data_IF_209607545532
#
_entry.id   IF_209607545532
#
_cell.length_a   1.000
_cell.length_b   1.000
_cell.length_c   1.000
_cell.angle_alpha   90.00
_cell.angle_beta   90.00
_cell.angle_gamma   90.00
#
_symmetry.space_group_name_H-M   'P 1'
#
loop_
_entity.id
_entity.type
_entity.pdbx_description
1 polymer ?
#
# COMPACT_ATOMS: atom_id res chain seq x y z
N UNK A 1 -25.62 -36.02 11.54
CA UNK A 1 -26.90 -35.47 10.82
C UNK A 1 -25.85 -34.68 9.01
N UNK A 2 -26.88 -35.44 8.03
CA UNK A 2 -25.85 -34.90 6.91
C UNK A 2 -26.44 -33.81 6.65
N UNK A 3 -25.68 -33.11 6.75
CA UNK A 3 -26.13 -31.26 5.85
C UNK A 3 -26.95 -31.33 4.78
N UNK A 4 -27.93 -30.60 4.69
CA UNK A 4 -28.62 -30.65 3.14
C UNK A 4 -28.07 -29.75 2.45
N UNK A 5 -27.81 -29.98 1.12
CA UNK A 5 -27.12 -29.10 -0.07
C UNK A 5 -27.99 -28.01 -0.41
N UNK A 6 -27.88 -26.62 0.00
CA UNK A 6 -28.38 -25.63 -0.15
C UNK A 6 -28.93 -25.44 -1.80
N UNK A 7 -29.69 -26.10 -2.95
CA UNK A 7 -29.85 -25.86 -4.27
C UNK A 7 -29.50 -24.07 -4.42
N UNK A 8 -28.85 -24.29 -5.47
CA UNK A 8 -28.73 -22.72 -5.71
C UNK A 8 -30.07 -22.34 -6.14
N UNK A 9 -31.31 -22.43 -7.17
CA UNK A 9 -32.41 -22.08 -6.91
C UNK A 9 -33.21 -21.71 -5.38
N UNK A 10 -32.50 -22.12 -4.29
CA UNK A 10 -33.09 -21.81 -3.23
C UNK A 10 -32.32 -20.56 -2.75
N UNK A 11 -31.32 -20.11 -3.17
CA UNK A 11 -31.08 -18.63 -2.57
C UNK A 11 -31.85 -17.58 -3.41
N UNK A 12 -31.97 -16.76 -2.30
CA UNK A 12 -32.69 -15.39 -3.13
C UNK A 12 -31.14 -14.22 -2.75
N UNK A 13 -30.99 -14.17 -4.64
CA UNK A 13 -29.81 -13.58 -4.64
C UNK A 13 -29.97 -11.81 -4.62
N UNK A 14 -31.23 -11.54 -4.50
CA UNK A 14 -31.32 -10.00 -3.98
C UNK A 14 -31.28 -9.66 -2.60
N UNK A 15 -31.45 -10.82 -1.63
CA UNK A 15 -31.36 -10.29 0.10
C UNK A 15 -29.43 -10.68 0.19
N UNK A 16 -29.27 -9.75 1.45
CA UNK A 16 -28.03 -9.82 1.96
C UNK A 16 -27.56 -11.00 3.05
N UNK A 17 -26.88 -11.72 2.32
CA UNK A 17 -26.31 -12.95 3.36
C UNK A 17 -25.23 -13.09 4.36
N UNK A 18 -25.47 -12.92 5.53
CA UNK A 18 -24.43 -12.48 6.11
C UNK A 18 -24.39 -14.30 6.32
N UNK A 19 -22.68 -14.44 6.50
CA UNK A 19 -21.95 -15.49 6.51
C UNK A 19 -21.00 -15.61 8.07
N UNK A 20 -21.69 -16.16 9.17
CA UNK A 20 -21.08 -16.27 10.80
C UNK A 20 -20.01 -17.12 10.41
N UNK A 21 -19.73 -17.87 9.89
CA UNK A 21 -18.48 -19.21 9.78
C UNK A 21 -17.69 -18.84 8.49
N UNK A 22 -16.71 -19.64 8.66
CA UNK A 22 -15.31 -19.64 7.39
C UNK A 22 -15.74 -20.00 6.19
N UNK A 23 -15.98 -19.22 5.26
CA UNK A 23 -16.13 -19.53 3.83
C UNK A 23 -14.96 -20.01 3.76
N UNK A 24 -15.16 -21.62 3.14
CA UNK A 24 -13.98 -22.03 2.90
C UNK A 24 -13.57 -21.81 1.31
N UNK A 25 -13.03 -21.23 0.87
CA UNK A 25 -12.60 -21.41 -1.50
C UNK A 25 -13.06 -19.90 -1.60
N UNK A 26 -13.35 -19.11 -0.53
CA UNK A 26 -13.76 -17.90 -1.04
C UNK A 26 -12.57 -16.94 -1.39
N UNK A 27 -11.99 -17.10 -2.98
CA UNK A 27 -11.08 -15.56 -3.26
C UNK A 27 -9.79 -16.05 -2.62
N UNK A 28 -8.54 -15.96 -2.82
CA UNK A 28 -7.08 -15.70 -2.97
C UNK A 28 -7.18 -14.72 -1.63
N UNK A 29 -7.80 -13.48 -2.53
CA UNK A 29 -7.52 -12.04 -1.48
C UNK A 29 -8.33 -12.12 -0.89
N UNK A 30 -7.64 -11.94 1.07
CA UNK A 30 -8.58 -11.62 2.13
C UNK A 30 -8.41 -10.08 2.46
N UNK A 31 -9.34 -9.38 2.41
CA UNK A 31 -9.42 -7.75 3.13
C UNK A 31 -9.11 -8.05 4.62
N UNK A 32 -7.78 -7.52 5.46
CA UNK A 32 -7.35 -7.39 6.28
C UNK A 32 -7.37 -6.25 6.66
N UNK A 33 -7.51 -4.70 5.94
CA UNK A 33 -7.70 -3.77 6.49
C UNK A 33 -8.01 -2.34 5.43
N UNK A 34 -8.33 -1.18 5.78
CA UNK A 34 -8.56 -0.53 5.01
C UNK A 34 -8.27 1.20 5.77
N UNK A 35 -8.02 1.86 4.84
CA UNK A 35 -8.12 3.32 5.75
C UNK A 35 -8.57 4.09 4.72
N UNK A 36 -9.65 5.10 4.99
CA UNK A 36 -10.02 6.15 3.98
C UNK A 36 -9.98 7.42 4.93
N UNK A 37 -9.91 8.84 4.22
CA UNK A 37 -9.55 10.05 4.70
C UNK A 37 -9.47 10.97 4.12
N UNK A 38 -10.66 11.99 3.62
CA UNK A 38 -9.85 13.35 3.24
C UNK A 38 -9.43 14.07 3.79
N UNK A 39 -9.01 14.57 5.08
CA UNK A 39 -8.54 15.30 6.29
C UNK A 39 -7.21 15.35 5.71
N UNK A 40 -6.70 16.55 5.83
CA UNK A 40 -4.81 17.17 5.88
C UNK A 40 -3.85 16.48 6.83
N UNK A 41 -3.81 15.53 6.89
CA UNK A 41 -2.26 15.16 7.85
C UNK A 41 -1.03 14.87 7.38
N UNK A 42 -0.03 14.66 8.03
CA UNK A 42 0.99 14.90 8.18
C UNK A 42 1.76 13.44 7.57
N UNK A 43 1.01 12.34 8.17
CA UNK A 43 0.95 10.93 7.77
C UNK A 43 -0.41 10.27 8.22
N UNK A 44 -0.40 9.30 7.71
CA UNK A 44 -1.78 8.15 7.26
C UNK A 44 -0.83 7.15 7.81
N UNK A 45 -1.61 6.29 8.85
CA UNK A 45 -1.42 5.06 9.60
C UNK A 45 -2.37 3.81 9.23
N UNK A 46 -1.15 2.95 8.99
CA UNK A 46 -2.23 1.82 8.10
C UNK A 46 -1.91 0.75 9.16
N UNK A 47 -2.46 0.93 10.37
CA UNK A 47 -1.70 -0.32 11.47
C UNK A 47 -2.53 -1.74 11.36
N UNK A 48 -2.24 -2.75 12.39
CA UNK A 48 -2.25 -3.90 12.36
C UNK A 48 -3.16 -4.77 10.87
N UNK A 49 -2.59 -4.90 9.85
CA UNK A 49 -3.11 -4.89 8.80
C UNK A 49 -1.84 -6.66 8.01
N UNK A 50 -1.11 -6.43 8.60
CA UNK A 50 -0.15 -7.58 8.22
C UNK A 50 0.27 -8.47 9.95
N UNK A 51 -0.17 -9.60 9.67
CA UNK A 51 -0.01 -10.72 10.70
C UNK A 51 0.83 -12.29 9.98
N UNK A 52 0.79 -12.86 10.93
CA UNK A 52 1.31 -14.42 10.42
C UNK A 52 0.30 -15.34 9.64
N UNK A 53 -0.37 -14.76 9.53
CA UNK A 53 -1.67 -15.73 9.04
C UNK A 53 -1.41 -15.65 7.24
N UNK A 54 -0.80 -14.79 6.55
CA UNK A 54 -0.51 -14.04 5.32
C UNK A 54 1.14 -14.02 4.77
N UNK A 55 1.92 -14.49 4.55
CA UNK A 55 2.86 -14.46 3.96
C UNK A 55 3.19 -13.35 3.32
N UNK A 56 2.05 -12.83 2.38
CA UNK A 56 2.18 -11.93 1.45
C UNK A 56 0.69 -11.14 1.43
N UNK A 57 0.94 -9.75 0.98
CA UNK A 57 -0.24 -8.89 0.95
C UNK A 57 -0.01 -8.02 -0.44
N UNK A 58 -1.45 -7.70 -1.05
CA UNK A 58 -1.93 -7.22 -1.99
C UNK A 58 -2.31 -5.51 -1.66
N UNK A 59 -1.62 -4.67 -1.95
CA UNK A 59 -2.46 -3.24 -1.47
C UNK A 59 -2.45 -2.38 -2.67
N UNK A 60 -3.58 -1.92 -2.78
CA UNK A 60 -4.14 -1.07 -4.19
C UNK A 60 -4.40 0.63 -2.87
N UNK A 61 -3.99 1.45 -3.78
CA UNK A 61 -3.66 2.79 -2.95
C UNK A 61 -4.34 4.23 -3.94
N UNK A 62 -4.42 5.12 -3.34
CA UNK A 62 -4.26 6.47 -3.43
C UNK A 62 -4.57 7.59 -2.88
N UNK A 63 -3.54 8.37 -2.77
CA UNK A 63 -3.37 9.48 -1.85
C UNK A 63 -2.52 10.51 -2.65
N UNK A 64 -3.00 12.21 -2.18
CA UNK A 64 -2.15 13.47 -2.91
C UNK A 64 -1.34 14.01 -1.65
N UNK A 65 -0.56 15.18 -1.88
CA UNK A 65 -0.21 15.65 -1.09
C UNK A 65 -1.22 16.94 -1.38
N UNK A 66 -0.45 18.23 0.41
CA UNK A 66 -1.36 19.30 0.33
C UNK A 66 -0.48 20.11 -0.39
N UNK A 67 0.77 20.12 -0.65
CA UNK A 67 1.59 21.39 -1.64
C UNK A 67 2.61 21.02 -2.26
N UNK A 68 2.61 21.10 -3.41
CA UNK A 68 3.27 21.42 -4.78
C UNK A 68 4.52 21.07 -4.21
N UNK A 69 5.44 20.11 -5.30
CA UNK A 69 6.70 19.64 -4.90
C UNK A 69 6.93 18.63 -4.03
N UNK A 70 6.43 18.31 -3.16
CA UNK A 70 6.42 17.32 -2.07
C UNK A 70 6.71 15.80 -2.56
N UNK A 71 7.53 14.99 -1.91
CA UNK A 71 7.44 13.59 -1.71
C UNK A 71 6.75 13.24 -1.27
N UNK A 72 6.16 11.96 -1.55
CA UNK A 72 5.45 10.74 -0.82
C UNK A 72 6.38 9.60 -0.78
N UNK A 73 6.48 9.09 1.05
CA UNK A 73 7.55 8.59 1.52
C UNK A 73 6.30 7.64 2.45
N UNK A 74 7.21 6.19 1.86
CA UNK A 74 6.71 4.74 2.85
C UNK A 74 7.39 4.40 3.91
N UNK A 75 6.78 4.55 5.03
CA UNK A 75 7.89 3.60 6.18
C UNK A 75 7.04 2.37 6.97
N UNK A 76 7.39 1.33 7.39
CA UNK A 76 6.44 0.62 8.27
C UNK A 76 6.31 0.60 9.34
N UNK A 77 5.54 -0.05 9.51
CA UNK A 77 4.87 0.06 11.61
C UNK A 77 5.15 -0.97 11.78
N UNK A 78 5.57 -1.09 13.34
CA UNK A 78 5.16 -2.04 14.62
C UNK A 78 4.60 -1.34 15.82
N UNK A 79 3.57 -2.15 16.47
CA UNK A 79 2.96 -1.83 17.43
C UNK A 79 2.87 -0.21 17.61
N UNK A 80 2.00 0.59 16.40
CA UNK A 80 1.44 1.44 16.56
C UNK A 80 2.88 2.54 16.52
N UNK A 81 3.77 2.13 16.17
CA UNK A 81 5.15 3.31 16.04
C UNK A 81 6.02 3.27 14.29
N UNK A 82 6.02 4.02 13.74
CA UNK A 82 7.17 4.16 12.30
C UNK A 82 8.59 3.80 12.62
N UNK A 83 9.16 2.89 12.08
CA UNK A 83 10.49 2.30 11.65
C UNK A 83 11.41 3.30 11.19
N UNK A 84 12.30 4.21 11.95
CA UNK A 84 12.78 5.37 11.15
C UNK A 84 14.52 4.70 11.04
N UNK A 85 14.85 3.06 11.35
CA UNK A 85 16.23 3.04 10.99
C UNK A 85 16.67 3.01 9.40
N UNK A 86 17.94 3.48 9.14
CA UNK A 86 18.34 3.94 7.76
C UNK A 86 18.53 2.08 7.40
N UNK A 87 17.42 1.62 7.01
CA UNK A 87 17.44 0.07 6.67
C UNK A 87 16.93 0.21 5.01
N UNK A 88 16.44 1.51 4.67
CA UNK A 88 15.29 1.49 3.37
C UNK A 88 16.13 1.82 2.20
N UNK A 89 16.25 0.43 1.38
CA UNK A 89 16.34 1.00 0.30
C UNK A 89 15.50 0.94 -0.89
N UNK A 90 15.35 1.60 -1.78
CA UNK A 90 14.08 1.64 -2.93
C UNK A 90 14.85 1.87 -3.99
N UNK A 91 14.39 1.62 -5.29
CA UNK A 91 14.71 2.26 -6.53
C UNK A 91 13.27 2.05 -7.43
N UNK A 92 13.18 3.39 -8.31
CA UNK A 92 11.79 3.43 -8.51
C UNK A 92 12.19 3.45 -10.32
N UNK A 93 12.04 2.98 -11.56
CA UNK A 93 12.00 3.47 -12.96
C UNK A 93 10.61 4.48 -13.34
N UNK A 94 11.08 5.09 -13.88
CA UNK A 94 10.44 5.81 -14.14
C UNK A 94 10.28 6.63 -16.05
N UNK A 95 8.88 6.24 -16.48
CA UNK A 95 8.58 6.60 -17.90
C UNK A 95 7.41 7.63 -18.07
N UNK A 96 8.01 8.84 -18.52
CA UNK A 96 6.82 9.98 -18.46
C UNK A 96 6.10 10.21 -19.90
N UNK A 97 4.90 10.90 -19.59
CA UNK A 97 3.65 11.34 -20.76
C UNK A 97 4.54 11.24 -22.28
N UNK A 98 6.32 11.75 -22.39
CA UNK A 98 6.60 11.98 -23.58
C UNK A 98 7.59 10.36 -23.80
N UNK A 99 7.79 9.91 -23.10
CA UNK A 99 8.50 8.23 -23.14
C UNK A 99 9.97 8.72 -22.79
N UNK A 100 10.11 9.50 -22.36
CA UNK A 100 11.62 10.22 -21.65
C UNK A 100 11.80 8.88 -20.69
N UNK A 101 13.18 8.45 -20.26
CA UNK A 101 13.06 7.62 -18.96
C UNK A 101 13.89 8.44 -18.08
N UNK A 102 13.56 7.63 -16.90
CA UNK A 102 14.21 8.48 -15.15
C UNK A 102 14.08 7.26 -14.28
N UNK A 103 15.09 7.48 -13.33
CA UNK A 103 15.03 6.43 -12.19
C UNK A 103 15.07 7.77 -11.02
N UNK A 104 14.50 7.20 -9.50
CA UNK A 104 14.99 7.41 -8.30
C UNK A 104 15.11 6.42 -7.79
N UNK A 105 16.19 6.93 -6.36
CA UNK A 105 16.54 5.44 -5.21
C UNK A 105 16.81 6.74 -4.35
N UNK A 106 16.82 5.55 -3.52
CA UNK A 106 17.26 6.32 -1.81
C UNK A 106 18.04 4.99 -1.63
N UNK A 107 18.94 4.63 -0.32
CA UNK A 107 19.34 4.32 -0.42
C UNK A 107 20.15 4.28 1.50
N UNK A 108 20.03 3.63 1.54
CA UNK A 108 20.09 3.53 3.63
C UNK A 108 19.33 4.67 4.14
N UNK A 109 17.79 4.62 3.75
CA UNK A 109 17.09 6.03 4.00
C UNK A 109 16.61 5.25 5.22
N UNK A 110 15.90 5.99 6.04
CA UNK A 110 14.97 6.03 7.22
C UNK A 110 13.31 6.19 6.91
N UNK A 111 13.36 5.81 5.20
CA UNK A 111 11.65 5.42 4.81
C UNK A 111 12.20 5.27 3.28
N UNK A 112 11.14 4.59 3.07
CA UNK A 112 11.40 4.10 1.18
C UNK A 112 10.59 5.81 0.48
N UNK A 113 10.76 5.95 -0.54
CA UNK A 113 10.49 7.18 -1.51
C UNK A 113 9.50 6.12 -2.57
N UNK A 114 7.89 6.93 -2.88
CA UNK A 114 7.48 6.24 -3.20
C UNK A 114 6.52 7.05 -4.83
N UNK A 115 7.19 8.84 -4.89
CA UNK A 115 6.97 9.84 -5.60
C UNK A 115 7.58 10.77 -4.85
N UNK A 116 7.95 11.25 -6.31
CA UNK A 116 8.53 12.85 -6.04
C UNK A 116 7.94 13.75 -6.68
N UNK A 117 7.66 15.51 -6.45
CA UNK A 117 7.46 16.59 -7.42
C UNK A 117 6.03 16.04 -7.31
N UNK A 118 5.28 15.84 -6.50
CA UNK A 118 3.80 15.64 -6.92
C UNK A 118 3.46 16.79 -7.03
N UNK A 119 2.23 16.63 -8.23
CA UNK A 119 1.11 18.26 -7.90
C UNK A 119 0.04 18.04 -6.77
N UNK A 120 -0.05 19.16 -6.16
CA UNK A 120 -1.14 19.38 -4.78
C UNK A 120 -2.12 19.45 -5.05
N UNK A 121 -3.08 18.05 -5.87
CA UNK A 121 -4.86 18.11 -6.60
C UNK A 121 -4.87 16.68 -5.98
N UNK A 122 -6.10 16.79 -5.99
CA UNK A 122 -6.58 15.29 -5.55
C UNK A 122 -6.88 14.83 -6.28
N UNK A 123 -7.12 15.13 -7.91
CA UNK A 123 -7.66 14.50 -9.37
C UNK A 123 -5.96 13.87 -10.02
N UNK A 124 -4.64 14.75 -9.31
CA UNK A 124 -3.18 14.79 -9.79
C UNK A 124 -2.19 13.49 -8.67
N UNK A 125 -3.23 13.23 -7.74
CA UNK A 125 -2.38 12.38 -6.79
C UNK A 125 -1.66 10.91 -7.31
N UNK A 126 -1.07 10.34 -6.40
CA UNK A 126 -0.33 9.14 -6.60
C UNK A 126 -1.27 7.83 -6.29
N UNK A 127 -1.16 7.41 -7.35
CA UNK A 127 -2.38 5.93 -7.49
C UNK A 127 -1.66 4.95 -8.48
N UNK A 128 -2.17 3.37 -7.27
CA UNK A 128 -1.28 2.59 -7.99
C UNK A 128 -1.95 1.27 -6.71
N UNK A 129 -0.43 0.15 -6.88
CA UNK A 129 -0.41 -0.97 -6.23
C UNK A 129 0.65 -1.48 -5.77
N UNK A 130 0.80 -1.90 -4.87
CA UNK A 130 1.96 -2.57 -4.06
C UNK A 130 1.57 -4.16 -3.54
N UNK A 131 3.19 -4.91 -3.80
CA UNK A 131 2.97 -6.30 -3.29
C UNK A 131 3.87 -6.32 -2.24
N UNK A 132 3.59 -6.58 -0.83
CA UNK A 132 3.91 -6.80 0.06
C UNK A 132 4.73 -8.17 0.16
N UNK A 133 6.03 -9.01 0.62
CA UNK A 133 6.32 -9.70 0.58
C UNK A 133 7.12 -9.96 1.72
N UNK A 134 6.31 -10.80 2.86
CA UNK A 134 7.02 -11.57 4.20
C UNK A 134 7.09 -9.93 5.35
N UNK A 135 6.24 -9.26 5.12
CA UNK A 135 5.86 -8.01 6.07
C UNK A 135 5.94 -8.58 7.57
N UNK A 136 5.75 -9.57 8.03
CA UNK A 136 5.31 -10.08 9.13
C UNK A 136 6.52 -10.94 9.90
N UNK A 137 7.37 -11.24 9.06
CA UNK A 137 8.73 -12.13 8.83
C UNK A 137 9.78 -11.70 9.75
N UNK A 138 10.27 -12.18 10.87
CA UNK A 138 11.29 -12.31 11.59
C UNK A 138 12.91 -12.70 11.06
N UNK A 139 12.12 -14.17 9.85
CA UNK A 139 13.46 -14.89 9.05
C UNK A 139 13.60 -13.95 7.56
N UNK A 140 12.76 -13.10 6.99
CA UNK A 140 12.99 -12.84 5.84
C UNK A 140 12.81 -11.07 6.14
N UNK A 141 13.46 -10.65 5.35
CA UNK A 141 13.35 -9.25 4.30
C UNK A 141 12.34 -8.95 3.94
N UNK A 142 11.62 -7.24 4.48
CA UNK A 142 10.08 -7.09 3.71
C UNK A 142 10.87 -6.70 2.47
N UNK A 143 10.10 -7.09 1.41
CA UNK A 143 10.15 -6.69 -0.30
C UNK A 143 8.82 -6.19 -0.13
N UNK A 144 9.11 -4.88 -1.06
CA UNK A 144 7.71 -4.89 -1.55
C UNK A 144 8.06 -4.29 -3.08
N UNK A 145 6.93 -4.34 -4.07
CA UNK A 145 6.96 -4.10 -5.51
C UNK A 145 5.81 -3.12 -5.53
N UNK A 146 6.30 -2.08 -6.27
CA UNK A 146 5.78 -0.99 -6.62
C UNK A 146 4.89 -0.95 -8.20
N UNK A 147 3.85 -0.31 -8.00
CA UNK A 147 3.51 0.34 -9.62
C UNK A 147 2.04 1.17 -9.10
N UNK A 148 2.82 2.34 -10.05
CA UNK A 148 1.50 3.50 -9.60
C UNK A 148 1.93 4.34 -10.72
N UNK A 149 1.09 5.59 -10.68
CA UNK A 149 0.87 6.47 -11.83
C UNK A 149 0.66 8.13 -10.81
N UNK A 150 1.51 9.02 -11.16
CA UNK A 150 1.34 9.95 -10.75
C UNK A 150 1.59 11.70 -11.69
N UNK A 151 1.22 12.48 -11.34
CA UNK A 151 1.50 13.96 -11.96
C UNK A 151 2.39 14.79 -11.22
N UNK A 152 3.40 15.27 -12.03
CA UNK A 152 4.44 16.27 -11.49
C UNK A 152 3.44 17.88 -11.17
N UNK A 153 3.90 18.50 -10.27
CA UNK A 153 3.79 20.22 -10.22
C UNK A 153 4.03 20.59 -11.47
N UNK A 154 4.58 19.83 -12.57
CA UNK A 154 5.09 21.07 -13.82
C UNK A 154 3.63 20.45 -14.22
N UNK A 155 2.90 19.76 -14.24
CA UNK A 155 1.67 18.54 -15.76
C UNK A 155 2.15 17.64 -15.78
N UNK A 156 3.38 17.03 -15.79
CA UNK A 156 4.42 15.43 -16.32
C UNK A 156 3.62 14.46 -15.15
N UNK A 157 3.00 13.90 -16.40
CA UNK A 157 2.47 12.59 -16.42
C UNK A 157 3.41 11.45 -16.33
N UNK A 158 3.92 10.66 -15.11
CA UNK A 158 4.32 9.55 -15.53
C UNK A 158 4.06 8.42 -14.36
N UNK A 159 4.78 7.38 -15.17
CA UNK A 159 4.71 6.09 -14.83
C UNK A 159 5.87 5.41 -14.17
N UNK A 160 5.15 4.41 -12.97
CA UNK A 160 6.98 4.32 -12.18
C UNK A 160 6.25 2.49 -11.85
N UNK A 161 7.24 2.09 -11.96
CA UNK A 161 7.06 0.81 -11.87
C UNK A 161 8.56 0.82 -10.56
N UNK A 162 8.77 0.31 -9.35
CA UNK A 162 9.62 0.02 -8.51
C UNK A 162 9.69 -0.94 -7.82
N UNK A 163 10.61 -1.03 -6.54
CA UNK A 163 10.81 -1.92 -5.72
C UNK A 163 11.45 -1.08 -4.37
N UNK A 164 11.21 -1.85 -2.81
CA UNK A 164 11.48 -1.16 -1.94
C UNK A 164 11.80 -2.61 -1.10
N UNK A 165 13.36 -2.42 -0.50
CA UNK A 165 13.62 -3.43 0.18
C UNK A 165 14.26 -2.74 1.44
N UNK A 166 13.81 -3.61 2.80
CA UNK A 166 13.75 -3.29 4.25
C UNK A 166 15.19 -4.29 4.96
N UNK A 167 16.53 -3.64 4.94
CA UNK A 167 17.49 -4.34 5.59
C UNK A 167 17.62 -4.81 6.97
N UNK A 168 16.78 -5.28 6.96
CA UNK A 168 16.66 -5.95 8.94
C UNK A 168 15.52 -6.65 8.84
N UNK A 169 15.01 -7.90 10.19
CA UNK A 169 14.45 -8.63 10.61
C UNK A 169 13.30 -8.87 11.04
N UNK A 170 13.12 -6.81 10.88
CA UNK A 170 11.79 -6.96 12.11
C UNK A 170 10.54 -7.36 11.46
N UNK A 171 9.68 -7.54 12.08
CA UNK A 171 8.21 -7.92 12.04
C UNK A 171 7.70 -6.70 11.71
N UNK A 172 6.94 -6.60 11.00
CA UNK A 172 6.03 -5.15 10.69
C UNK A 172 4.33 -5.83 10.54
N UNK A 173 3.83 -4.43 11.34
CA UNK A 173 2.14 -5.06 11.44
C UNK A 173 1.37 -4.02 11.08
N UNK A 174 1.86 -3.37 9.87
CA UNK A 174 1.08 -2.20 9.43
C UNK A 174 2.44 -1.02 8.47
N UNK A 175 1.88 -0.21 7.92
CA UNK A 175 3.01 0.99 6.91
C UNK A 175 2.20 2.00 7.20
N UNK A 176 2.90 3.29 6.92
CA UNK A 176 2.08 4.64 6.58
C UNK A 176 2.93 5.34 5.25
N UNK A 177 1.77 6.26 5.16
CA UNK A 177 2.05 7.18 4.19
C UNK A 177 2.68 8.15 5.02
N UNK A 178 3.55 9.42 4.30
CA UNK A 178 3.86 10.37 4.90
C UNK A 178 4.53 11.18 4.08
N UNK A 179 5.25 12.79 4.20
CA UNK A 179 6.15 13.46 3.03
C UNK A 179 7.10 13.99 4.07
N UNK A 180 7.70 14.26 2.91
CA UNK A 180 9.06 15.04 3.35
C UNK A 180 8.96 16.39 4.00
N UNK A 181 7.79 16.87 3.71
CA UNK A 181 7.46 18.07 4.42
C UNK A 181 5.93 18.94 4.28
N UNK A 182 5.09 19.28 4.77
CA UNK A 182 3.74 19.46 4.57
C UNK A 182 3.13 18.62 5.06
N UNK A 183 1.95 17.96 4.62
CA UNK A 183 0.75 17.24 4.64
C UNK A 183 0.35 16.36 3.58
N UNK A 184 -0.41 15.34 3.97
CA UNK A 184 -0.86 14.70 2.36
C UNK A 184 -2.21 15.19 2.27
N UNK A 185 -3.33 15.66 1.28
CA UNK A 185 -4.46 15.75 1.02
C UNK A 185 -5.31 14.91 1.78
N UNK A 186 -4.82 13.63 1.47
CA UNK A 186 -6.27 12.19 1.31
C UNK A 186 -5.36 10.82 0.96
N UNK A 187 -5.82 10.01 1.58
CA UNK A 187 -5.82 9.07 1.57
C UNK A 187 -7.03 7.78 1.29
N UNK A 188 -6.54 7.02 0.45
CA UNK A 188 -7.47 5.76 0.26
C UNK A 188 -6.72 4.21 -0.39
N UNK A 189 -6.44 3.43 0.57
CA UNK A 189 -5.78 2.02 0.93
C UNK A 189 -6.61 1.14 0.97
N UNK A 190 -6.83 -0.19 0.16
CA UNK A 190 -6.83 -1.05 1.22
C UNK A 190 -6.18 -2.41 0.90
N UNK A 191 -6.17 -3.51 1.89
CA UNK A 191 -4.89 -4.08 1.72
C UNK A 191 -5.54 -5.34 2.12
N UNK A 192 -4.98 -6.52 1.35
CA UNK A 192 -5.55 -7.74 1.05
C UNK A 192 -4.55 -8.66 1.42
N UNK A 193 -4.42 -9.83 2.68
CA UNK A 193 -3.72 -11.12 2.78
C UNK A 193 -4.00 -11.67 1.50
N UNK A 194 -2.81 -12.59 0.91
CA UNK A 194 -2.75 -13.55 0.10
C UNK A 194 -2.94 -15.01 0.62
N UNK A 195 -4.10 -15.97 0.02
CA UNK A 195 -4.31 -17.40 0.76
C UNK A 195 -3.39 -18.08 -0.30
N UNK A 196 -2.15 -18.73 0.64
CA UNK A 196 -1.45 -19.62 -0.18
C UNK A 196 -2.64 -21.34 -0.84
#
# INVERSE_FOLDING_TARGET
MALSTIKPASIDLSATFAFTGTVTGAGTLVKTGSLQSTTNGGEYNIDSVFSNTYMNYFVTFKTAIATDGNQCLLKFRTGGSSDSNSNYQSGTRIIDQSGSLDTESNANGSSAKIGTSLEATDAAGLQGFMYFMAPFSTSYYTEVQTHFNLQTNAGTKKFCFGGIKYEGTTSFDGFQFTTNTGNLSFVDVHVYGIKE
#
